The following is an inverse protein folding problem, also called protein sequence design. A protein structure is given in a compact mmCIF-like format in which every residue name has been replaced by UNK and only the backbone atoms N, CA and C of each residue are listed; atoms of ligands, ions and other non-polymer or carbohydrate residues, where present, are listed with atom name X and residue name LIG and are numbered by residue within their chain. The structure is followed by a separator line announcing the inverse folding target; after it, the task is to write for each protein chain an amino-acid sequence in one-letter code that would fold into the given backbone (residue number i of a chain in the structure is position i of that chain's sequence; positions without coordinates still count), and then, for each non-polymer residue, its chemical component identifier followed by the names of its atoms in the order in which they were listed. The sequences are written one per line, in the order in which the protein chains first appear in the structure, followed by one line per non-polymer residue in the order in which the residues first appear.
data_IF_773471345153
#
_entry.id   IF_773471345153
#
_cell.length_a   1.000
_cell.length_b   1.000
_cell.length_c   1.000
_cell.angle_alpha   90.00
_cell.angle_beta   90.00
_cell.angle_gamma   90.00
#
_symmetry.space_group_name_H-M   'P 1'
#
loop_
_entity.id
_entity.type
_entity.pdbx_description
1 polymer ?
#
# COMPACT_ATOMS: atom_id res chain seq x y z
N UNK A 1 -20.02 -12.28 -29.70
CA UNK A 1 -19.49 -12.92 -28.47
C UNK A 1 -18.49 -11.61 -27.56
N UNK A 2 -19.13 -11.48 -26.20
CA UNK A 2 -18.84 -10.06 -25.92
C UNK A 2 -17.35 -10.57 -25.10
N UNK A 3 -16.44 -9.82 -25.06
CA UNK A 3 -15.00 -9.98 -24.57
C UNK A 3 -14.87 -10.60 -23.20
N UNK A 4 -14.69 -11.99 -22.62
CA UNK A 4 -14.43 -11.99 -21.05
C UNK A 4 -13.53 -11.01 -20.77
N UNK A 5 -14.43 -10.03 -20.38
CA UNK A 5 -13.72 -9.10 -18.91
C UNK A 5 -12.60 -9.67 -17.80
N UNK A 6 -11.37 -10.05 -17.78
CA UNK A 6 -10.98 -10.33 -16.53
C UNK A 6 -10.68 -9.02 -16.01
N UNK A 7 -11.11 -8.74 -14.92
CA UNK A 7 -10.53 -7.29 -13.50
C UNK A 7 -9.44 -8.24 -12.92
N UNK A 8 -8.25 -7.24 -13.27
CA UNK A 8 -6.74 -7.66 -12.16
C UNK A 8 -6.19 -6.03 -12.21
N UNK A 9 -7.05 -5.65 -10.75
CA UNK A 9 -6.16 -4.56 -9.99
C UNK A 9 -5.26 -5.22 -9.34
N UNK A 10 -4.10 -6.14 -9.92
CA UNK A 10 -2.88 -6.20 -9.05
C UNK A 10 -1.75 -5.55 -9.28
N UNK A 11 -1.85 -4.44 -8.83
CA UNK A 11 -0.53 -3.67 -8.94
C UNK A 11 -0.26 -3.19 -7.44
N UNK A 12 -0.72 -3.59 -6.55
CA UNK A 12 -0.43 -3.27 -5.77
C UNK A 12 0.37 -4.76 -5.10
N UNK A 13 0.09 -6.10 -5.25
CA UNK A 13 0.71 -7.32 -4.99
C UNK A 13 1.68 -7.49 -5.39
N UNK A 14 2.03 -6.89 -7.41
CA UNK A 14 3.26 -6.63 -8.33
C UNK A 14 4.01 -5.45 -7.65
N UNK A 15 3.72 -3.91 -7.35
CA UNK A 15 4.92 -3.56 -6.60
C UNK A 15 5.21 -3.63 -5.02
N UNK A 16 4.55 -4.59 -4.34
CA UNK A 16 5.29 -5.30 -3.05
C UNK A 16 5.73 -6.63 -3.65
N UNK A 17 6.02 -7.60 -4.75
CA UNK A 17 6.45 -8.44 -4.62
C UNK A 17 8.34 -7.35 -5.44
N UNK A 18 7.87 -6.41 -6.06
CA UNK A 18 9.43 -5.71 -6.34
C UNK A 18 10.13 -5.28 -4.81
N UNK A 19 9.03 -4.78 -3.84
CA UNK A 19 9.88 -3.82 -2.95
C UNK A 19 10.34 -5.15 -1.96
N UNK A 20 9.82 -6.36 -2.19
CA UNK A 20 10.43 -7.74 -1.10
C UNK A 20 11.52 -8.30 -2.16
N UNK A 21 11.86 -8.17 -2.69
CA UNK A 21 13.66 -8.56 -3.36
C UNK A 21 14.44 -7.32 -3.16
N UNK A 22 13.92 -6.38 -3.58
CA UNK A 22 14.37 -4.72 -3.26
C UNK A 22 15.46 -4.99 -1.79
N UNK A 23 14.60 -5.36 -0.82
CA UNK A 23 14.71 -5.59 0.17
C UNK A 23 15.86 -6.76 0.79
N UNK A 24 15.48 -8.14 -0.01
CA UNK A 24 16.29 -9.04 -0.01
C UNK A 24 17.45 -8.89 -0.11
N UNK A 25 17.92 -7.98 -1.20
CA UNK A 25 19.09 -7.39 -1.71
C UNK A 25 19.97 -6.08 -0.60
N UNK A 26 19.10 -6.26 0.42
CA UNK A 26 19.61 -4.24 0.84
C UNK A 26 19.44 -3.52 0.38
N UNK A 27 18.40 -2.89 -0.88
CA UNK A 27 18.22 -1.76 -1.89
C UNK A 27 17.06 -0.63 -0.73
N UNK A 28 17.81 -0.37 0.19
CA UNK A 28 16.69 0.61 1.05
C UNK A 28 15.87 1.58 0.47
N UNK A 29 16.89 2.56 -0.50
CA UNK A 29 16.10 3.50 -1.03
C UNK A 29 14.89 2.67 -1.96
N UNK A 30 15.26 2.07 -2.88
CA UNK A 30 14.40 1.39 -3.83
C UNK A 30 13.36 0.49 -3.09
N UNK A 31 13.54 0.04 -1.89
CA UNK A 31 12.18 -1.05 -1.25
C UNK A 31 11.47 0.30 -0.33
N UNK A 32 12.21 1.63 -0.32
CA UNK A 32 11.29 2.48 0.72
C UNK A 32 10.22 3.20 -0.76
N UNK A 33 10.70 3.26 -1.99
CA UNK A 33 10.00 3.86 -2.82
C UNK A 33 8.62 2.88 -3.39
N UNK A 34 8.99 1.98 -3.08
CA UNK A 34 8.15 0.59 -4.00
C UNK A 34 7.35 0.19 -2.75
N UNK A 35 7.65 0.45 -1.45
CA UNK A 35 6.84 -0.01 -0.56
C UNK A 35 5.31 1.00 -0.22
N UNK A 36 5.95 2.39 -0.19
CA UNK A 36 5.02 3.01 -0.68
C UNK A 36 4.13 3.33 -1.81
N UNK A 37 5.07 3.44 -2.85
CA UNK A 37 4.07 3.29 -4.37
C UNK A 37 3.14 1.88 -4.24
N UNK A 38 3.31 0.49 -3.41
CA UNK A 38 2.95 -0.20 -2.72
C UNK A 38 1.11 -0.26 -2.26
N UNK A 39 1.40 0.82 -1.21
CA UNK A 39 0.44 1.18 -0.52
C UNK A 39 -0.38 2.08 -0.73
N UNK A 40 -0.13 3.07 -2.02
CA UNK A 40 -0.45 4.02 -3.14
C UNK A 40 -1.53 2.79 -3.94
N UNK A 41 -1.07 1.93 -4.49
CA UNK A 41 -1.45 1.15 -5.46
C UNK A 41 -2.77 0.51 -4.86
N UNK A 42 -2.47 -0.12 -3.54
CA UNK A 42 -3.76 -0.34 -2.60
C UNK A 42 -4.59 0.21 -2.60
N UNK A 43 -5.01 1.15 -2.38
CA UNK A 43 -6.41 2.04 -2.09
C UNK A 43 -6.71 2.08 -3.65
N UNK A 44 -6.19 2.38 -4.75
CA UNK A 44 -6.48 2.23 -6.09
C UNK A 44 -7.13 0.87 -6.67
N UNK A 45 -6.49 -0.30 -6.41
CA UNK A 45 -6.69 -1.72 -6.43
C UNK A 45 -8.16 -1.80 -5.59
N UNK A 46 -8.23 -1.66 -4.45
CA UNK A 46 -9.59 -1.26 -3.77
C UNK A 46 -10.66 -0.52 -4.22
N UNK A 47 -10.21 0.61 -4.55
CA UNK A 47 -11.16 0.91 -5.38
C UNK A 47 -12.09 1.14 -6.48
N UNK A 48 -11.14 0.28 -7.48
CA UNK A 48 -11.70 0.14 -8.64
C UNK A 48 -12.08 -2.04 -8.39
N UNK A 49 -11.62 -2.35 -7.49
CA UNK A 49 -12.62 -3.71 -6.58
C UNK A 49 -14.04 -3.21 -6.54
N UNK A 50 -14.34 -2.27 -6.11
CA UNK A 50 -15.70 -2.12 -5.39
C UNK A 50 -16.64 -1.57 -6.73
N UNK A 51 -15.82 -0.83 -7.47
CA UNK A 51 -16.70 -0.22 -8.67
C UNK A 51 -16.55 -1.39 -10.11
N UNK A 52 -15.37 -2.80 -10.27
CA UNK A 52 -15.96 -3.30 -10.66
C UNK A 52 -17.29 -4.20 -10.41
N UNK A 53 -17.12 -3.98 -8.72
CA UNK A 53 -18.40 -4.91 -8.42
C UNK A 53 -20.12 -4.41 -8.21
N UNK A 54 -19.71 -2.86 -8.07
CA UNK A 54 -20.95 -1.84 -8.54
C UNK A 54 -21.77 -2.32 -9.90
N UNK A 55 -20.46 -2.18 -10.87
CA UNK A 55 -21.05 -2.13 -12.40
C UNK A 55 -21.55 -3.50 -13.00
N UNK A 56 -21.08 -4.65 -12.26
CA UNK A 56 -21.34 -5.92 -12.29
C UNK A 56 -22.84 -6.32 -11.44
N UNK A 57 -23.14 -5.93 -10.59
CA UNK A 57 -24.44 -6.71 -9.69
C UNK A 57 -25.52 -6.59 -10.48
N UNK A 58 -26.25 -6.45 -11.74
CA UNK A 58 -26.98 -6.70 -12.52
C UNK A 58 -26.62 -7.86 -13.71
N UNK A 59 -25.55 -7.88 -13.91
CA UNK A 59 -25.05 -9.10 -15.24
C UNK A 59 -25.02 -10.36 -15.04
N UNK A 60 -25.20 -10.84 -13.88
CA UNK A 60 -24.89 -12.25 -13.93
C UNK A 60 -26.35 -12.62 -14.33
N UNK A 61 -26.51 -13.48 -15.42
CA UNK A 61 -27.89 -14.37 -15.93
C UNK A 61 -28.09 -15.76 -15.07
N UNK A 62 -29.34 -15.62 -14.48
CA UNK A 62 -29.80 -16.79 -13.96
C UNK A 62 -29.34 -18.18 -15.47
N UNK A 63 -27.92 -18.25 -15.05
CA UNK A 63 -27.73 -19.47 -16.04
C UNK A 63 -27.96 -20.81 -15.01
N UNK A 64 -28.86 -21.71 -15.31
CA UNK A 64 -28.73 -23.14 -15.07
C UNK A 64 -28.16 -23.96 -16.41
N UNK A 65 -28.26 -23.58 -17.15
CA UNK A 65 -27.47 -24.31 -18.23
C UNK A 65 -25.95 -24.62 -18.29
N UNK A 66 -25.39 -25.43 -17.62
CA UNK A 66 -23.75 -26.20 -17.56
C UNK A 66 -23.40 -25.88 -18.78
N UNK A 67 -22.77 -25.21 -19.19
CA UNK A 67 -21.23 -25.54 -20.55
C UNK A 67 -20.44 -26.45 -19.76
N UNK A 68 -19.53 -27.04 -20.83
CA UNK A 68 -18.48 -28.68 -20.09
C UNK A 68 -16.93 -27.75 -19.73
N UNK A 69 -17.08 -26.79 -19.28
CA UNK A 69 -15.77 -26.40 -19.50
C UNK A 69 -16.05 -25.73 -18.23
N UNK A 70 -15.33 -25.96 -16.92
CA UNK A 70 -15.09 -25.47 -15.56
C UNK A 70 -13.84 -24.36 -15.82
N UNK A 71 -14.35 -23.11 -15.37
CA UNK A 71 -14.07 -22.01 -14.83
C UNK A 71 -14.10 -21.76 -13.31
N UNK A 72 -14.02 -22.54 -12.45
CA UNK A 72 -14.73 -23.14 -11.28
C UNK A 72 -14.48 -21.35 -10.24
N UNK A 73 -13.34 -20.52 -10.38
CA UNK A 73 -13.28 -19.60 -9.65
C UNK A 73 -13.93 -18.32 -9.74
N UNK A 74 -14.00 -18.17 -11.60
CA UNK A 74 -14.73 -16.88 -12.17
C UNK A 74 -16.19 -17.20 -11.72
N UNK A 75 -17.32 -18.16 -12.07
CA UNK A 75 -18.22 -18.66 -12.29
C UNK A 75 -18.72 -18.27 -10.24
N UNK A 76 -17.81 -18.19 -9.52
CA UNK A 76 -17.81 -17.95 -8.53
C UNK A 76 -17.95 -16.63 -7.86
N UNK A 77 -16.81 -16.03 -8.53
CA UNK A 77 -16.70 -14.59 -8.25
C UNK A 77 -18.17 -13.69 -8.86
N UNK A 78 -18.52 -14.24 -9.92
CA UNK A 78 -19.99 -13.43 -10.43
C UNK A 78 -20.96 -13.54 -9.53
N UNK A 79 -21.72 -15.10 -9.26
CA UNK A 79 -22.35 -15.09 -8.12
C UNK A 79 -22.31 -14.37 -6.85
N UNK A 80 -21.60 -13.85 -6.56
CA UNK A 80 -20.88 -13.36 -5.69
C UNK A 80 -21.28 -11.57 -5.22
N UNK A 81 -21.60 -11.50 -7.05
CA UNK A 81 -21.67 -9.91 -6.89
C UNK A 81 -23.20 -9.44 -6.77
N UNK A 82 -24.40 -10.48 -7.00
CA UNK A 82 -25.48 -10.25 -6.44
C UNK A 82 -25.60 -10.41 -5.00
N UNK A 83 -24.71 -10.32 -4.16
CA UNK A 83 -24.92 -9.97 -2.95
C UNK A 83 -24.37 -8.58 -2.61
N UNK A 84 -24.10 -7.85 -3.40
CA UNK A 84 -23.62 -6.60 -3.44
C UNK A 84 -24.92 -5.70 -3.06
N UNK A 85 -24.88 -5.21 -1.68
CA UNK A 85 -25.69 -5.07 -1.20
C UNK A 85 -25.29 -2.46 -0.82
N UNK A 86 -26.20 -2.06 -0.48
CA UNK A 86 -26.44 -0.87 -0.13
C UNK A 86 -24.88 -0.62 0.58
N UNK A 87 -24.50 -1.04 1.74
CA UNK A 87 -23.45 -0.99 2.51
C UNK A 87 -22.03 -0.97 1.69
N UNK A 88 -21.98 -1.98 0.19
CA UNK A 88 -20.94 -1.87 -0.81
C UNK A 88 -21.01 -0.40 -1.31
N UNK A 89 -22.10 0.01 -1.84
CA UNK A 89 -22.40 1.71 -2.19
C UNK A 89 -22.09 2.55 -1.57
N UNK A 90 -22.23 2.33 -0.48
CA UNK A 90 -21.90 3.29 0.75
C UNK A 90 -20.25 3.35 0.91
N UNK A 91 -19.48 2.01 0.95
CA UNK A 91 -18.40 2.09 0.98
C UNK A 91 -18.03 2.59 -0.07
N UNK A 92 -18.13 2.21 -1.55
CA UNK A 92 -17.81 2.71 -2.91
C UNK A 92 -17.78 4.27 -2.80
N UNK A 93 -18.90 4.81 -2.56
CA UNK A 93 -18.92 6.39 -2.66
C UNK A 93 -17.90 7.00 -1.50
N UNK A 94 -17.76 6.53 -0.42
CA UNK A 94 -16.50 7.00 0.47
C UNK A 94 -15.17 6.93 0.33
N UNK A 95 -14.68 5.70 -0.33
CA UNK A 95 -13.83 5.80 -0.68
C UNK A 95 -12.87 6.43 -2.30
N UNK A 96 -14.10 6.29 -2.94
CA UNK A 96 -14.11 6.80 -4.08
C UNK A 96 -14.15 8.85 -3.88
N UNK A 97 -14.37 8.70 -2.84
CA UNK A 97 -14.33 10.49 -2.65
C UNK A 97 -12.99 10.21 -1.90
N UNK A 98 -12.23 9.76 -0.86
CA UNK A 98 -11.19 9.85 -0.67
C UNK A 98 -10.04 9.92 -1.92
N UNK A 99 -10.16 9.04 -2.90
CA UNK A 99 -9.36 9.31 -4.26
C UNK A 99 -9.55 10.63 -4.89
N UNK A 100 -10.75 10.99 -4.63
CA UNK A 100 -10.86 11.92 -5.77
C UNK A 100 -10.92 13.56 -4.75
N UNK A 101 -10.98 13.30 -3.61
CA UNK A 101 -10.10 14.51 -2.74
C UNK A 101 -9.15 15.41 -3.28
N UNK A 102 -9.05 15.87 -4.23
CA UNK A 102 -7.62 16.52 -4.96
C UNK A 102 -6.73 16.75 -3.95
N UNK A 103 -5.14 16.32 -3.98
CA UNK A 103 -3.87 16.70 -4.24
C UNK A 103 -3.17 17.09 -3.08
N UNK A 104 -4.07 17.35 -1.62
CA UNK A 104 -3.49 17.96 -0.03
C UNK A 104 -3.76 16.60 0.54
N UNK A 105 -4.62 15.76 0.61
CA UNK A 105 -4.33 14.52 1.67
C UNK A 105 -3.36 13.69 1.34
N UNK A 106 -2.25 13.57 2.41
CA UNK A 106 -1.52 13.01 2.32
C UNK A 106 -1.56 11.58 2.39
N UNK A 107 -0.89 10.50 1.75
CA UNK A 107 -1.37 9.13 1.72
C UNK A 107 -1.75 8.40 2.90
N UNK A 108 -1.48 9.33 4.33
CA UNK A 108 -1.53 8.64 5.41
C UNK A 108 -3.01 9.14 6.08
N UNK A 109 -3.52 10.33 5.69
CA UNK A 109 -4.97 10.78 5.86
C UNK A 109 -6.04 9.69 4.91
N UNK A 110 -5.77 9.57 3.76
CA UNK A 110 -6.29 8.39 3.04
C UNK A 110 -6.45 7.12 4.26
N UNK A 111 -5.35 6.41 4.28
CA UNK A 111 -5.89 5.35 5.57
C UNK A 111 -6.40 5.27 6.76
N UNK A 112 -6.14 6.75 7.02
CA UNK A 112 -7.25 7.07 8.75
C UNK A 112 -8.39 7.02 8.10
N UNK A 113 -8.99 7.70 6.92
CA UNK A 113 -9.79 7.86 6.91
C UNK A 113 -10.71 6.77 5.97
N UNK A 114 -9.95 5.61 5.48
CA UNK A 114 -10.39 4.62 5.42
C UNK A 114 -10.47 3.28 6.73
N UNK A 115 -9.62 3.63 7.80
CA UNK A 115 -10.13 2.99 9.08
C UNK A 115 -11.49 3.50 9.27
N UNK A 116 -11.61 4.95 8.91
CA UNK A 116 -12.95 5.53 9.94
C UNK A 116 -14.46 4.76 8.96
N UNK A 117 -13.90 4.68 7.88
CA UNK A 117 -15.54 4.10 6.53
C UNK A 117 -15.56 2.82 7.33
N UNK A 118 -14.38 2.13 7.67
CA UNK A 118 -14.19 0.42 8.03
C UNK A 118 -15.04 0.50 9.44
N UNK A 119 -14.79 0.80 10.47
CA UNK A 119 -15.16 1.08 12.02
C UNK A 119 -16.16 1.86 12.38
N UNK A 120 -16.73 2.37 11.38
CA UNK A 120 -18.26 3.42 11.42
C UNK A 120 -18.05 4.98 12.61
N UNK A 121 -16.97 4.74 12.01
CA UNK A 121 -16.77 6.83 12.07
C UNK A 121 -15.83 6.46 13.29
N UNK A 122 -15.28 5.83 13.25
CA UNK A 122 -13.76 5.37 14.76
C UNK A 122 -12.50 6.02 14.19
N UNK A 123 -11.80 6.98 14.44
CA UNK A 123 -10.80 7.39 14.75
C UNK A 123 -9.67 6.62 14.85
N UNK A 124 -8.74 6.17 13.58
CA UNK A 124 -7.78 5.51 14.14
C UNK A 124 -6.91 6.77 14.72
N UNK A 125 -5.40 5.92 15.99
CA UNK A 125 -5.24 6.66 16.50
C UNK A 125 -3.45 6.93 15.88
N UNK A 126 -3.29 8.30 14.89
CA UNK A 126 -2.30 8.75 14.26
C UNK A 126 -1.22 8.48 15.27
N UNK A 127 -1.20 8.42 16.49
CA UNK A 127 0.09 8.69 16.84
C UNK A 127 0.70 6.97 17.53
N UNK A 128 -0.24 5.85 17.21
CA UNK A 128 0.32 4.74 17.53
C UNK A 128 0.48 3.95 15.83
N UNK A 129 1.34 2.77 16.22
CA UNK A 129 1.84 2.23 15.45
C UNK A 129 0.98 1.01 14.82
N UNK A 130 0.53 1.19 13.24
CA UNK A 130 1.73 1.14 12.08
C UNK A 130 1.77 2.81 11.84
N UNK A 131 0.32 3.80 12.08
CA UNK A 131 0.46 4.83 11.52
C UNK A 131 1.59 6.03 11.82
N UNK A 132 2.39 6.11 12.35
CA UNK A 132 3.37 6.76 13.19
C UNK A 132 4.39 6.82 12.11
N UNK A 133 4.83 5.52 12.07
CA UNK A 133 6.03 4.99 11.21
C UNK A 133 5.65 4.77 9.63
N UNK A 134 4.27 4.53 9.47
CA UNK A 134 4.17 5.07 7.75
C UNK A 134 4.10 6.51 7.59
N UNK A 135 3.69 7.07 8.15
CA UNK A 135 4.13 8.59 8.40
C UNK A 135 5.88 9.10 8.26
N UNK A 136 6.41 8.22 8.70
CA UNK A 136 7.98 8.59 8.52
C UNK A 136 8.43 7.76 7.76
N UNK A 137 7.71 6.95 7.27
CA UNK A 137 8.10 6.45 6.12
C UNK A 137 7.67 7.07 4.46
N UNK A 138 6.28 7.58 4.34
CA UNK A 138 6.36 8.73 3.64
C UNK A 138 7.09 10.23 3.35
N UNK A 139 7.70 10.56 4.65
CA UNK A 139 8.49 11.30 4.74
C UNK A 139 9.75 11.26 4.10
N UNK A 140 10.64 10.01 4.48
CA UNK A 140 11.47 9.67 3.74
C UNK A 140 11.36 9.51 2.15
N UNK A 141 10.41 8.83 1.45
CA UNK A 141 9.92 8.80 0.46
C UNK A 141 9.73 9.81 -0.32
N UNK A 142 9.41 10.84 0.30
CA UNK A 142 8.98 12.04 0.00
C UNK A 142 11.03 12.90 -0.02
N UNK A 143 11.48 12.89 0.76
CA UNK A 143 12.34 13.50 0.79
C UNK A 143 13.46 12.43 -0.36
N UNK A 144 13.30 11.38 -0.58
CA UNK A 144 14.05 10.80 -1.75
C UNK A 144 13.82 10.93 -2.91
N UNK A 145 12.48 11.46 -3.18
CA UNK A 145 12.55 11.65 -4.59
C UNK A 145 12.38 13.10 -4.97
N UNK A 146 12.29 14.02 -3.91
CA UNK A 146 12.76 15.36 -3.73
C UNK A 146 13.71 15.84 -3.51
N UNK A 147 15.21 14.84 -3.59
CA UNK A 147 16.21 15.03 -3.41
C UNK A 147 16.96 16.07 -3.90
N UNK A 148 17.62 17.03 -3.48
CA UNK A 148 18.73 17.93 -4.22
C UNK A 148 19.76 17.30 -4.24
N UNK A 149 20.68 18.22 -4.94
CA UNK A 149 22.55 18.07 -5.07
C UNK A 149 22.87 18.29 -3.51
N UNK A 150 23.76 17.50 -2.67
CA UNK A 150 24.19 18.15 -1.36
C UNK A 150 25.22 18.77 -1.71
N UNK A 151 25.90 19.93 -0.84
CA UNK A 151 27.02 20.76 -1.05
C UNK A 151 28.19 19.98 -0.38
N UNK A 152 28.93 19.13 -0.16
CA UNK A 152 29.93 18.23 0.56
C UNK A 152 30.78 19.81 0.85
N UNK A 153 31.09 19.95 2.20
CA UNK A 153 32.32 20.76 3.48
C UNK A 153 33.24 19.98 3.18
N UNK A 154 34.57 20.32 2.92
CA UNK A 154 35.88 19.88 2.92
C UNK A 154 36.20 20.57 4.27
N UNK A 155 36.49 19.38 5.34
CA UNK A 155 36.92 20.62 6.60
C UNK A 155 38.01 19.31 7.01
N UNK A 156 39.42 20.20 7.17
CA UNK A 156 39.76 19.36 7.92
C UNK A 156 40.27 17.43 6.69
N UNK A 157 40.25 17.79 5.71
CA UNK A 157 40.68 16.74 5.24
C UNK A 157 40.15 15.38 4.57
N UNK A 158 38.44 15.71 5.13
CA UNK A 158 37.35 14.61 5.43
C UNK A 158 36.36 15.26 4.60
N UNK A 159 35.71 14.86 3.86
CA UNK A 159 34.25 15.64 3.13
C UNK A 159 33.27 15.16 3.93
N UNK A 160 32.53 16.34 4.71
CA UNK A 160 31.41 15.90 5.96
C UNK A 160 30.40 16.57 5.10
N UNK A 161 29.63 15.83 5.11
CA UNK A 161 27.85 16.34 4.36
C UNK A 161 27.37 17.31 5.96
N UNK A 162 27.30 18.44 5.43
CA UNK A 162 26.39 19.72 6.52
C UNK A 162 25.12 18.91 5.79
N UNK A 163 24.77 18.56 7.20
CA UNK A 163 23.39 18.44 7.50
C UNK A 163 22.83 17.23 6.60
N UNK A 164 22.10 16.38 7.44
CA UNK A 164 20.96 15.50 6.99
C UNK A 164 19.47 15.98 7.14
N UNK A 165 18.39 14.82 6.81
CA UNK A 165 17.27 15.30 7.39
C UNK A 165 17.03 14.71 8.58
N UNK A 166 15.99 15.56 9.43
CA UNK A 166 15.73 15.31 10.69
C UNK A 166 15.27 13.59 11.24
N UNK A 167 14.92 12.97 10.03
CA UNK A 167 14.28 11.86 10.63
C UNK A 167 15.40 10.67 10.61
N UNK A 168 16.65 11.09 9.85
CA UNK A 168 17.59 10.10 9.86
C UNK A 168 18.22 10.15 11.88
N UNK A 169 17.89 11.05 12.40
CA UNK A 169 17.71 10.87 13.89
C UNK A 169 17.13 9.79 14.34
N UNK A 170 15.88 10.00 14.23
CA UNK A 170 14.82 9.26 14.69
C UNK A 170 15.24 7.69 14.18
N UNK A 171 15.00 7.48 13.03
CA UNK A 171 15.70 5.88 12.41
C UNK A 171 16.76 5.45 13.19
N UNK A 172 17.89 6.40 13.63
CA UNK A 172 19.24 6.16 14.47
C UNK A 172 18.34 5.70 15.62
N UNK A 173 17.68 5.99 16.59
CA UNK A 173 17.09 6.14 17.46
C UNK A 173 16.03 4.79 17.74
N UNK A 174 15.18 4.57 16.54
CA UNK A 174 14.70 3.33 16.65
C UNK A 174 15.60 2.12 15.84
N UNK A 175 17.27 2.10 16.10
CA UNK A 175 18.09 1.06 15.66
C UNK A 175 17.58 0.62 14.42
N UNK A 176 17.00 1.13 13.25
CA UNK A 176 16.91 1.14 12.08
C UNK A 176 17.74 1.29 11.15
N UNK A 177 18.87 2.39 11.27
CA UNK A 177 20.26 2.90 10.57
C UNK A 177 21.36 3.22 11.94
N UNK A 178 22.60 2.76 11.15
CA UNK A 178 23.77 3.20 12.52
C UNK A 178 24.64 4.03 11.95
N UNK A 179 24.66 5.05 12.58
CA UNK A 179 25.44 6.57 12.35
C UNK A 179 26.85 6.28 12.30
N UNK A 180 27.71 5.07 12.92
CA UNK A 180 29.22 5.16 12.88
C UNK A 180 30.16 5.24 11.66
N UNK A 181 29.17 5.46 10.17
CA UNK A 181 29.97 5.00 8.85
C UNK A 181 30.05 6.83 8.39
N UNK A 182 31.16 6.86 7.72
CA UNK A 182 31.52 8.07 6.60
C UNK A 182 30.62 7.73 5.71
N UNK A 183 29.66 8.54 5.29
CA UNK A 183 29.26 8.89 4.11
C UNK A 183 29.56 10.05 3.20
N UNK A 184 29.06 9.95 1.95
CA UNK A 184 29.35 10.94 0.69
C UNK A 184 27.83 11.60 0.59
N UNK A 185 26.58 10.78 0.97
CA UNK A 185 25.35 11.41 1.32
C UNK A 185 24.29 10.41 1.80
N UNK A 186 23.30 10.97 3.02
CA UNK A 186 22.55 10.56 3.82
C UNK A 186 21.65 9.76 3.50
N UNK A 187 21.76 9.20 1.89
CA UNK A 187 21.17 7.93 1.64
C UNK A 187 21.95 6.66 1.33
N UNK A 188 23.28 6.75 1.64
CA UNK A 188 24.07 5.63 2.21
C UNK A 188 23.90 5.33 3.57
N UNK A 189 23.21 6.26 4.29
CA UNK A 189 22.84 5.39 5.32
C UNK A 189 21.69 5.15 5.66
N UNK A 190 20.45 4.82 4.48
CA UNK A 190 19.56 4.17 4.37
C UNK A 190 19.41 2.96 3.32
N UNK A 191 20.63 2.83 2.72
CA UNK A 191 20.82 1.70 1.53
C UNK A 191 21.64 0.59 2.44
N UNK A 192 20.84 0.15 3.34
CA UNK A 192 21.20 -1.05 4.06
C UNK A 192 20.05 -2.22 4.39
N UNK A 193 20.47 -3.34 4.35
CA UNK A 193 18.80 -4.36 4.91
C UNK A 193 18.08 -4.30 5.92
N UNK A 194 18.38 -3.00 7.23
CA UNK A 194 17.99 -3.25 7.91
C UNK A 194 16.67 -2.21 7.73
N UNK A 195 16.98 -0.99 7.27
CA UNK A 195 16.03 -0.08 6.69
C UNK A 195 15.20 -0.54 5.48
N UNK A 196 15.49 -1.16 4.87
CA UNK A 196 14.85 -1.91 4.01
C UNK A 196 13.64 -2.91 4.16
N UNK A 197 14.35 -3.60 5.41
CA UNK A 197 13.48 -4.67 6.12
C UNK A 197 12.63 -4.01 7.00
N UNK A 198 12.59 -3.03 7.55
CA UNK A 198 11.74 -1.72 8.49
C UNK A 198 10.51 -1.25 7.21
N UNK A 199 10.93 -0.83 5.94
CA UNK A 199 10.32 -0.37 5.35
C UNK A 199 9.30 -0.77 4.41
N UNK A 200 9.47 -2.01 4.44
CA UNK A 200 8.92 -3.38 3.79
C UNK A 200 7.74 -4.33 4.76
N UNK A 201 7.93 -4.11 6.24
CA UNK A 201 7.56 -4.18 7.19
C UNK A 201 6.52 -3.60 7.44
N UNK A 202 6.30 -1.96 7.37
CA UNK A 202 5.16 -1.49 7.75
C UNK A 202 4.55 -0.89 6.85
N UNK A 203 4.91 -1.13 5.48
CA UNK A 203 3.87 -1.07 4.18
C UNK A 203 2.95 -2.30 4.24
N UNK A 204 3.46 -3.34 4.53
CA UNK A 204 2.45 -4.70 5.04
C UNK A 204 1.85 -4.59 5.98
N UNK A 205 2.17 -3.73 7.67
CA UNK A 205 1.49 -3.75 8.45
C UNK A 205 -0.03 -3.11 8.11
N UNK A 206 0.50 -2.07 7.63
CA UNK A 206 -0.44 -0.66 7.28
C UNK A 206 -1.40 -1.44 6.02
N UNK A 207 -1.04 -2.33 5.26
CA UNK A 207 -1.78 -3.10 4.04
C UNK A 207 -2.89 -3.96 4.88
N UNK A 208 -2.17 -4.84 5.77
CA UNK A 208 -2.82 -5.73 6.33
C UNK A 208 -3.72 -5.20 7.35
N UNK A 209 -3.56 -4.12 8.09
CA UNK A 209 -4.66 -3.39 8.89
C UNK A 209 -5.33 -3.01 7.92
N UNK A 210 -5.79 -2.43 6.67
CA UNK A 210 -6.81 -2.15 5.64
C UNK A 210 -7.60 -3.20 5.01
N UNK A 211 -6.76 -4.33 5.03
CA UNK A 211 -7.60 -5.38 4.72
C UNK A 211 -8.29 -5.91 5.94
N UNK A 212 -7.86 -6.05 7.25
CA UNK A 212 -8.56 -6.52 8.50
C UNK A 212 -9.88 -5.38 8.40
N UNK A 213 -9.87 -4.72 8.49
CA UNK A 213 -10.90 -3.29 8.66
C UNK A 213 -12.07 -3.64 7.71
N UNK A 214 -11.68 -4.08 6.53
CA UNK A 214 -12.76 -4.39 5.52
C UNK A 214 -14.23 -5.07 6.13
N UNK A 215 -15.00 -4.54 5.98
CA UNK A 215 -16.47 -5.19 6.71
C UNK A 215 -16.83 -6.69 6.27
N UNK A 216 -17.08 -7.13 7.24
CA UNK A 216 -17.13 -8.70 6.71
C UNK A 216 -18.48 -9.38 6.00
N UNK A 217 -17.86 -8.81 4.31
CA UNK A 217 -19.38 -8.98 3.28
C UNK A 217 -18.37 -10.04 2.29
N UNK A 218 -19.27 -10.62 1.59
CA UNK A 218 -18.52 -11.79 0.91
C UNK A 218 -17.49 -11.07 -0.35
N UNK A 219 -18.28 -10.00 -0.89
CA UNK A 219 -17.70 -8.81 -1.34
C UNK A 219 -16.08 -8.63 -0.64
N UNK A 220 -15.77 -8.38 0.16
CA UNK A 220 -14.76 -7.92 1.28
C UNK A 220 -13.96 -9.15 1.56
N UNK A 221 -14.41 -10.33 0.94
CA UNK A 221 -13.95 -11.59 1.54
C UNK A 221 -13.06 -12.08 0.33
N UNK A 222 -13.73 -11.72 -1.00
CA UNK A 222 -13.42 -12.18 -2.26
C UNK A 222 -12.19 -11.78 -2.12
N UNK A 223 -11.69 -10.16 -2.02
CA UNK A 223 -11.10 -9.18 -2.33
C UNK A 223 -9.58 -9.77 -1.33
N UNK A 224 -10.19 -9.67 -0.04
CA UNK A 224 -8.94 -10.52 0.98
C UNK A 224 -8.63 -11.91 0.19
N UNK A 225 -9.29 -12.71 -0.10
CA UNK A 225 -8.46 -13.52 -0.69
C UNK A 225 -7.64 -13.39 -1.93
N UNK A 226 -7.25 -13.11 -2.70
CA UNK A 226 -6.88 -12.13 -3.94
C UNK A 226 -5.97 -11.53 -3.37
N UNK A 227 -5.58 -10.47 -2.74
CA UNK A 227 -4.83 -10.28 -1.45
C UNK A 227 -3.75 -11.03 -1.13
N UNK A 228 -4.34 -11.96 -0.66
CA UNK A 228 -3.42 -12.78 0.30
C UNK A 228 -2.95 -13.82 -0.32
N UNK A 229 -3.54 -14.43 -1.82
CA UNK A 229 -3.22 -15.44 -2.18
C UNK A 229 -1.42 -14.60 -2.59
N UNK A 230 -1.34 -14.09 -2.86
CA UNK A 230 -0.04 -13.83 -3.07
C UNK A 230 1.62 -13.77 -2.05
N UNK A 231 1.11 -14.29 -0.72
CA UNK A 231 1.53 -14.53 0.35
C UNK A 231 2.56 -15.77 -0.05
N UNK A 232 1.72 -16.24 -0.76
CA UNK A 232 2.09 -19.00 -0.94
C UNK A 232 2.34 -18.87 -2.14
N UNK A 233 3.25 -17.51 -2.63
CA UNK A 233 4.10 -17.80 -4.50
C UNK A 233 5.20 -17.87 -4.40
#
# INVERSE_FOLDING_TARGET
MTPERVFIPNHSPALFDRAEKSSKRGEGVSTCILAVSATEAFTHDLTEWYKFCADHKLECPNNKDKGLFSPDRFTTCFSVLHKYTDLENSILEKISKIESSRERDSLLNKYLELYAICKNGEKADKGANPYQDFSLLIKIRNSIVHTKGEMLSNSNGYSKIDGHPYFIETLSQKNVISKNQSFSSWLNLIENKNFAKWSLEIAEEVIENAINMLPKTEISELFKDQASLHKTA
#
